data_IF_906531452990
#
_entry.id   IF_906531452990
#
_cell.length_a   1.000
_cell.length_b   1.000
_cell.length_c   1.000
_cell.angle_alpha   90.00
_cell.angle_beta   90.00
_cell.angle_gamma   90.00
#
_symmetry.space_group_name_H-M   'P 1'
#
loop_
_entity.id
_entity.type
_entity.pdbx_description
1 polymer ?
#
# COMPACT_ATOMS: atom_id res chain seq x y z
N UNK A 1 -12.79 18.66 8.33
CA UNK A 1 -12.71 17.46 8.86
C UNK A 1 -13.41 16.59 7.38
N UNK A 2 -14.75 17.00 6.73
CA UNK A 2 -15.37 16.48 5.56
C UNK A 2 -14.46 16.09 3.91
N UNK A 3 -13.74 17.22 3.91
CA UNK A 3 -12.63 17.37 2.45
C UNK A 3 -11.65 16.44 3.25
N UNK A 4 -11.33 16.29 3.96
CA UNK A 4 -9.96 15.04 4.30
C UNK A 4 -10.30 13.51 4.12
N UNK A 5 -11.76 13.93 5.16
CA UNK A 5 -12.53 12.31 5.04
C UNK A 5 -12.94 11.24 3.42
N UNK A 6 -13.74 12.73 2.66
CA UNK A 6 -13.83 12.32 1.40
C UNK A 6 -12.33 11.72 0.69
N UNK A 7 -10.98 12.75 0.78
CA UNK A 7 -10.04 12.68 0.06
C UNK A 7 -9.71 10.82 0.86
N UNK A 8 -9.80 10.40 2.01
CA UNK A 8 -8.98 9.26 1.81
C UNK A 8 -9.71 8.10 1.78
N UNK A 9 -11.29 8.26 1.47
CA UNK A 9 -12.06 7.70 1.19
C UNK A 9 -12.44 7.06 -0.07
N UNK A 10 -12.10 8.16 -1.34
CA UNK A 10 -11.96 8.02 -2.54
C UNK A 10 -10.42 6.92 -2.59
N UNK A 11 -9.50 7.50 -2.30
CA UNK A 11 -8.17 7.18 -2.20
C UNK A 11 -8.61 5.24 -1.96
N UNK A 12 -8.42 5.08 -1.09
CA UNK A 12 -8.76 3.99 -0.72
C UNK A 12 -9.57 3.22 -2.00
N UNK A 13 -10.88 3.44 -1.95
CA UNK A 13 -11.55 2.77 -2.76
C UNK A 13 -11.02 2.72 -4.60
N UNK A 14 -9.93 3.80 -4.67
CA UNK A 14 -9.59 3.76 -6.08
C UNK A 14 -8.41 2.40 -5.92
N UNK A 15 -7.74 2.79 -4.53
CA UNK A 15 -6.36 1.55 -4.48
C UNK A 15 -7.26 0.04 -4.14
N UNK A 16 -8.48 -0.14 -3.59
CA UNK A 16 -9.35 -1.59 -3.58
C UNK A 16 -9.60 -1.65 -5.00
N UNK A 17 -10.31 -1.05 -5.70
CA UNK A 17 -10.61 -1.40 -7.01
C UNK A 17 -9.51 -1.75 -7.88
N UNK A 18 -8.14 -0.85 -8.52
CA UNK A 18 -6.80 -1.47 -8.50
C UNK A 18 -6.31 -2.48 -8.31
N UNK A 19 -6.37 -2.81 -7.05
CA UNK A 19 -6.20 -3.75 -6.50
C UNK A 19 -6.68 -5.56 -7.09
N UNK A 20 -8.39 -5.14 -7.19
CA UNK A 20 -9.12 -6.31 -7.91
C UNK A 20 -9.05 -6.72 -9.44
N UNK A 21 -7.79 -5.30 -9.73
CA UNK A 21 -7.82 -5.84 -11.38
C UNK A 21 -6.48 -6.40 -11.59
N UNK A 22 -5.55 -6.68 -10.73
CA UNK A 22 -4.70 -7.72 -10.41
C UNK A 22 -3.16 -6.65 -10.11
N UNK A 23 -1.88 -7.51 -10.00
CA UNK A 23 -0.68 -6.59 -10.10
C UNK A 23 0.03 -6.60 -11.39
N UNK A 24 0.61 -5.27 -12.04
CA UNK A 24 1.24 -4.71 -12.80
C UNK A 24 2.64 -4.83 -12.72
N UNK A 25 3.43 -5.28 -11.96
CA UNK A 25 4.50 -5.49 -11.87
C UNK A 25 4.89 -4.31 -11.03
N UNK A 26 6.65 -4.81 -10.55
CA UNK A 26 7.16 -3.73 -10.14
C UNK A 26 7.50 -2.43 -10.87
N UNK A 27 8.27 -1.17 -10.08
CA UNK A 27 8.30 0.13 -10.71
C UNK A 27 9.27 -0.03 -11.77
N UNK A 28 10.46 -0.82 -11.35
CA UNK A 28 11.73 -1.10 -12.13
C UNK A 28 12.57 -2.42 -11.78
N UNK A 29 12.85 -2.91 -12.48
CA UNK A 29 13.52 -4.03 -11.76
C UNK A 29 15.30 -3.68 -12.30
N UNK A 30 15.95 -3.24 -10.62
CA UNK A 30 17.09 -2.69 -10.44
C UNK A 30 18.18 -3.51 -10.79
N UNK A 31 19.44 -3.59 -11.24
CA UNK A 31 20.60 -4.31 -11.34
C UNK A 31 21.23 -3.74 -10.26
N UNK A 32 22.46 -4.78 -9.58
CA UNK A 32 23.02 -4.45 -8.58
C UNK A 32 23.71 -2.85 -8.40
N UNK A 33 24.06 -2.23 -9.07
CA UNK A 33 24.85 -0.74 -8.97
C UNK A 33 23.81 -0.06 -8.58
N UNK A 34 22.35 0.22 -9.36
CA UNK A 34 21.11 0.67 -9.28
C UNK A 34 20.71 0.61 -7.77
N UNK A 35 20.73 -1.15 -7.37
CA UNK A 35 20.17 -1.05 -5.86
C UNK A 35 21.01 -0.45 -4.99
N UNK A 36 22.38 0.01 -5.16
CA UNK A 36 23.42 0.32 -4.86
C UNK A 36 23.28 1.91 -4.31
N UNK A 37 23.06 2.29 -5.80
CA UNK A 37 22.52 3.73 -5.84
C UNK A 37 21.56 4.18 -4.79
N UNK A 38 20.61 3.06 -4.93
CA UNK A 38 19.32 3.35 -4.22
C UNK A 38 18.91 3.46 -3.37
N UNK A 39 19.46 2.77 -2.45
CA UNK A 39 20.04 2.38 -1.07
C UNK A 39 20.85 3.22 -0.25
N UNK A 40 21.73 3.88 -0.72
CA UNK A 40 22.61 4.79 -0.54
C UNK A 40 21.67 5.95 -0.76
N UNK A 41 21.41 6.18 -1.71
CA UNK A 41 20.31 7.74 -1.84
C UNK A 41 19.28 7.91 -0.63
N UNK A 42 18.78 6.69 -0.44
CA UNK A 42 17.85 6.60 0.81
C UNK A 42 17.58 7.29 1.76
N UNK A 43 16.52 8.26 2.12
CA UNK A 43 16.48 9.53 3.00
C UNK A 43 15.65 8.21 3.88
N UNK A 44 15.55 7.22 4.28
CA UNK A 44 14.26 6.61 4.76
C UNK A 44 14.20 6.66 6.43
N UNK A 45 13.07 6.87 6.94
CA UNK A 45 12.92 6.64 8.82
C UNK A 45 11.31 6.29 8.64
N UNK A 46 11.58 6.05 9.92
CA UNK A 46 10.10 4.95 9.95
C UNK A 46 9.34 5.72 10.40
N UNK A 47 9.22 7.20 10.32
CA UNK A 47 7.79 8.23 10.12
C UNK A 47 7.51 8.30 8.84
N UNK A 48 8.08 7.87 7.82
CA UNK A 48 7.96 8.01 6.48
C UNK A 48 6.70 7.05 5.64
N UNK A 49 6.57 5.61 6.92
CA UNK A 49 5.58 4.43 6.83
C UNK A 49 4.13 5.28 7.76
N UNK A 50 4.06 6.35 8.65
CA UNK A 50 2.71 6.68 9.32
C UNK A 50 1.80 6.95 8.48
N UNK A 51 0.81 6.94 8.97
CA UNK A 51 -0.46 7.40 8.38
C UNK A 51 -0.57 7.21 7.04
N UNK A 52 -0.79 5.62 6.82
CA UNK A 52 -0.84 5.17 5.49
C UNK A 52 -0.04 5.52 4.47
N UNK A 53 0.82 6.28 4.26
CA UNK A 53 2.00 6.74 3.74
C UNK A 53 2.70 5.35 3.05
N UNK A 54 3.19 5.69 1.49
CA UNK A 54 3.76 4.51 0.88
C UNK A 54 5.15 4.91 0.71
N UNK A 55 6.31 3.98 0.38
CA UNK A 55 7.83 4.17 0.73
C UNK A 55 8.29 2.74 -0.94
N UNK A 56 9.23 3.58 -1.32
CA UNK A 56 10.00 2.72 -2.20
C UNK A 56 10.80 1.69 -1.50
N UNK A 57 10.73 0.30 -2.00
CA UNK A 57 11.32 -0.64 -1.04
C UNK A 57 12.31 -1.32 -2.29
N UNK A 58 13.60 -1.81 -1.88
CA UNK A 58 14.05 -3.08 -2.75
C UNK A 58 13.77 -4.26 -2.55
N UNK A 59 13.22 -5.38 -3.35
CA UNK A 59 13.26 -6.98 -2.95
C UNK A 59 14.60 -7.47 -2.92
N UNK A 60 15.26 -8.14 -1.52
CA UNK A 60 16.21 -8.81 -1.30
C UNK A 60 16.35 -10.07 -1.61
N UNK A 61 15.29 -11.08 -1.44
CA UNK A 61 15.15 -11.99 -1.51
C UNK A 61 13.65 -12.73 -1.43
N UNK A 62 12.90 -13.49 -2.23
CA UNK A 62 11.84 -14.03 -2.47
C UNK A 62 11.76 -15.58 -2.13
N UNK A 63 10.83 -15.92 -1.24
CA UNK A 63 10.36 -17.63 -0.82
C UNK A 63 8.82 -17.47 -0.94
N UNK A 64 8.31 -19.08 -1.16
CA UNK A 64 6.54 -19.16 -1.17
C UNK A 64 5.91 -18.45 -0.50
N UNK A 65 6.40 -17.99 0.80
CA UNK A 65 5.26 -17.63 2.14
C UNK A 65 5.82 -16.01 1.72
N UNK A 66 6.82 -15.63 1.72
CA UNK A 66 7.42 -14.07 2.26
C UNK A 66 8.47 -13.53 0.90
N UNK A 67 8.51 -12.01 0.78
CA UNK A 67 9.27 -11.45 0.22
C UNK A 67 9.58 -10.36 1.04
N UNK A 68 11.31 -10.37 1.46
CA UNK A 68 12.45 -9.31 1.80
C UNK A 68 12.59 -8.44 1.14
N UNK A 69 12.71 -7.12 2.30
CA UNK A 69 13.09 -5.57 1.09
C UNK A 69 13.77 -5.45 2.08
N UNK A 70 14.57 -3.87 1.62
CA UNK A 70 15.48 -3.47 2.02
C UNK A 70 15.19 -2.02 1.68
N UNK A 71 14.78 -1.16 2.58
CA UNK A 71 14.35 0.35 2.72
C UNK A 71 15.55 1.55 2.91
N UNK A 72 15.76 0.78 2.43
CA UNK A 72 17.62 1.77 2.68
C UNK A 72 17.72 2.36 4.46
N UNK A 73 18.91 3.00 4.51
CA UNK A 73 19.90 3.18 6.37
C UNK A 73 19.80 2.00 6.90
N UNK A 74 19.47 0.89 6.89
CA UNK A 74 19.89 -0.65 7.75
C UNK A 74 18.25 -0.55 8.20
N UNK A 75 17.17 -0.14 7.18
CA UNK A 75 15.96 -0.93 7.95
C UNK A 75 15.04 -1.57 6.66
N UNK A 76 15.08 -2.82 7.32
CA UNK A 76 14.30 -4.10 6.53
C UNK A 76 13.06 -4.39 6.47
N UNK A 77 12.57 -4.87 5.49
CA UNK A 77 10.99 -5.36 5.68
C UNK A 77 10.34 -6.26 5.46
N UNK A 78 9.66 -6.91 5.50
CA UNK A 78 8.97 -8.09 4.91
C UNK A 78 7.40 -8.38 4.73
N UNK A 79 7.45 -8.50 3.41
CA UNK A 79 5.93 -8.87 2.89
C UNK A 79 5.48 -10.45 2.64
N UNK A 80 4.72 -10.30 3.90
CA UNK A 80 4.07 -12.33 3.78
C UNK A 80 3.17 -12.02 2.75
N UNK A 81 3.03 -13.62 2.16
CA UNK A 81 2.29 -13.89 0.64
C UNK A 81 0.78 -13.38 1.12
N UNK A 82 0.33 -13.74 2.44
CA UNK A 82 -1.23 -13.18 2.75
C UNK A 82 -1.28 -10.91 2.27
N UNK A 83 -0.24 -10.33 2.79
CA UNK A 83 -0.21 -8.83 2.33
C UNK A 83 0.17 -8.77 0.97
N UNK A 84 0.54 -9.73 -0.08
CA UNK A 84 0.21 -9.17 -1.45
C UNK A 84 -0.70 -10.23 -1.95
N UNK A 85 -1.58 -11.17 -1.33
CA UNK A 85 -2.17 -11.67 -1.93
C UNK A 85 -3.15 -11.78 -3.46
N UNK A 86 -3.34 -9.87 -2.92
CA UNK A 86 -4.44 -9.80 -4.54
C UNK A 86 -3.68 -9.82 -5.86
N UNK A 87 -2.17 -9.75 -5.76
CA UNK A 87 -1.13 -9.35 -6.56
C UNK A 87 -0.93 -10.28 -7.53
N UNK A 88 -2.17 -10.98 -8.08
CA UNK A 88 -2.23 -12.01 -9.30
C UNK A 88 -1.96 -10.87 -10.72
N UNK A 89 -1.61 -11.82 -11.45
CA UNK A 89 -1.66 -10.88 -13.32
C UNK A 89 -2.78 -10.72 -13.72
N UNK A 90 -3.23 -9.65 -13.85
CA UNK A 90 -4.65 -9.23 -14.42
C UNK A 90 -4.91 -10.01 -15.59
N UNK A 91 -6.10 -10.49 -15.29
CA UNK A 91 -7.20 -11.34 -16.37
C UNK A 91 -7.96 -11.28 -16.56
N UNK A 92 -8.57 -9.83 -17.75
CA UNK A 92 -10.14 -9.58 -18.45
C UNK A 92 -10.93 -10.45 -18.66
N UNK A 93 -10.91 -11.78 -18.30
CA UNK A 93 -11.69 -12.69 -18.93
C UNK A 93 -12.38 -13.27 -17.07
N UNK A 94 -11.65 -13.16 -16.31
CA UNK A 94 -12.14 -13.38 -14.85
C UNK A 94 -12.55 -12.19 -13.89
N UNK A 95 -13.56 -11.67 -13.90
CA UNK A 95 -14.06 -10.61 -12.86
C UNK A 95 -13.24 -10.77 -11.99
N UNK A 96 -12.66 -9.89 -10.92
CA UNK A 96 -11.36 -10.04 -9.96
C UNK A 96 -12.02 -9.62 -8.75
N UNK A 97 -13.10 -9.92 -8.60
CA UNK A 97 -13.85 -10.84 -7.06
C UNK A 97 -13.66 -12.38 -7.14
N UNK A 98 -13.49 -12.93 -8.15
CA UNK A 98 -13.76 -14.25 -8.36
C UNK A 98 -12.13 -15.06 -9.03
N UNK A 99 -11.36 -14.31 -9.01
CA UNK A 99 -9.99 -14.54 -9.24
C UNK A 99 -9.21 -14.84 -8.10
N UNK A 100 -9.14 -16.46 -8.24
CA UNK A 100 -7.64 -16.59 -6.70
C UNK A 100 -6.97 -16.05 -6.72
N UNK A 101 -6.96 -15.56 -4.94
CA UNK A 101 -5.88 -15.43 -4.24
C UNK A 101 -4.46 -15.85 -4.47
N UNK A 102 -3.35 -15.34 -4.58
CA UNK A 102 -1.75 -16.00 -4.69
C UNK A 102 -1.64 -16.70 -3.70
N UNK A 103 -0.60 -17.68 -3.56
CA UNK A 103 -0.63 -18.59 -2.93
C UNK A 103 1.71 -18.53 -2.35
N UNK A 104 1.73 -18.24 -3.52
CA UNK A 104 3.61 -17.99 -3.74
C UNK A 104 3.69 -16.60 -4.26
N UNK A 105 4.62 -16.10 -3.07
CA UNK A 105 5.31 -14.69 -3.65
C UNK A 105 6.27 -14.81 -4.84
N UNK A 106 7.15 -16.15 -4.61
CA UNK A 106 8.08 -16.02 -6.27
C UNK A 106 6.95 -15.37 -7.80
N UNK A 107 5.51 -16.17 -7.55
CA UNK A 107 4.53 -15.72 -8.72
C UNK A 107 4.72 -14.45 -9.11
N UNK A 108 4.93 -13.29 -8.18
CA UNK A 108 4.42 -11.69 -7.94
C UNK A 108 6.02 -10.94 -8.13
N UNK A 109 6.80 -11.19 -7.41
CA UNK A 109 8.07 -10.79 -7.18
C UNK A 109 9.40 -11.68 -7.07
N UNK A 110 10.52 -10.53 -7.66
CA UNK A 110 11.35 -11.58 -7.49
C UNK A 110 13.01 -10.17 -7.25
N UNK A 111 13.92 -10.65 -6.73
CA UNK A 111 14.90 -9.97 -6.06
C UNK A 111 15.62 -8.71 -7.27
N UNK A 112 15.77 -7.61 -6.49
CA UNK A 112 16.03 -6.58 -7.79
C UNK A 112 14.31 -5.38 -7.91
N UNK A 113 13.41 -6.20 -7.50
CA UNK A 113 11.92 -5.25 -7.50
C UNK A 113 12.14 -4.09 -6.81
N UNK A 114 11.97 -2.62 -7.41
CA UNK A 114 11.23 -1.63 -7.02
C UNK A 114 10.51 -1.51 -6.58
N UNK A 115 9.53 -1.08 -5.79
CA UNK A 115 8.54 -1.47 -5.58
C UNK A 115 7.90 -0.60 -4.53
N UNK A 116 6.33 -0.29 -4.45
CA UNK A 116 5.49 0.63 -3.34
C UNK A 116 4.97 -0.17 -2.35
N UNK A 117 5.07 0.11 -0.85
CA UNK A 117 4.89 -0.55 0.00
C UNK A 117 4.63 0.45 1.01
N UNK A 118 3.97 -0.30 1.81
CA UNK A 118 3.31 0.48 3.22
C UNK A 118 3.37 -0.21 4.65
N UNK A 119 3.43 0.41 5.68
CA UNK A 119 3.34 -0.30 6.82
C UNK A 119 2.20 -1.45 6.73
N UNK A 120 1.79 -2.43 7.52
CA UNK A 120 0.83 -3.28 7.61
C UNK A 120 0.02 -2.89 8.93
N UNK A 121 -0.66 -3.09 9.15
CA UNK A 121 -1.38 -2.90 10.47
C UNK A 121 -1.15 -4.14 11.48
N UNK A 122 -0.99 -4.23 12.82
CA UNK A 122 -0.36 -5.29 13.55
C UNK A 122 -1.75 -5.72 14.23
N UNK A 123 -1.69 -6.72 14.28
CA UNK A 123 -2.52 -7.32 15.43
C UNK A 123 -2.28 -7.93 16.67
N UNK A 124 -2.45 -7.19 17.79
CA UNK A 124 -2.60 -7.81 18.73
C UNK A 124 -3.81 -8.32 19.35
N UNK A 125 -3.39 -9.32 20.36
CA UNK A 125 -4.62 -10.01 21.16
C UNK A 125 -4.91 -9.02 22.77
N UNK A 126 -6.16 -8.25 22.69
CA UNK A 126 -6.85 -7.74 24.05
C UNK A 126 -7.31 -8.69 24.57
N UNK A 127 -7.67 -8.84 25.73
CA UNK A 127 -8.77 -9.35 26.39
C UNK A 127 -9.66 -8.81 26.99
N UNK A 128 -10.95 -8.81 26.70
CA UNK A 128 -12.10 -7.90 26.87
C UNK A 128 -12.23 -8.37 28.22
N UNK A 129 -13.02 -7.11 28.62
CA UNK A 129 -13.88 -7.11 30.24
C UNK A 129 -14.96 -8.21 30.57
N UNK A 130 -14.89 -9.32 29.79
CA UNK A 130 -15.48 -10.73 30.09
C UNK A 130 -14.47 -11.92 29.71
N UNK A 131 -13.36 -11.56 30.10
CA UNK A 131 -12.04 -12.63 29.74
C UNK A 131 -11.82 -13.26 28.61
N UNK A 132 -12.40 -12.65 27.50
CA UNK A 132 -12.45 -13.14 26.07
C UNK A 132 -11.14 -12.47 25.51
N UNK A 133 -10.59 -13.52 25.02
CA UNK A 133 -9.32 -12.99 24.30
C UNK A 133 -9.63 -12.35 22.54
N UNK A 134 -10.05 -11.27 22.12
CA UNK A 134 -10.01 -10.66 21.02
C UNK A 134 -8.79 -10.39 19.96
N UNK A 135 -8.96 -10.31 18.83
CA UNK A 135 -7.90 -9.87 18.32
C UNK A 135 -8.10 -8.50 17.69
N UNK A 136 -6.97 -7.43 18.06
CA UNK A 136 -7.58 -6.18 17.76
C UNK A 136 -6.66 -5.41 16.63
N UNK A 137 -6.83 -4.87 15.90
CA UNK A 137 -6.05 -3.88 14.68
C UNK A 137 -5.79 -2.64 15.24
N UNK A 138 -4.38 -2.37 15.34
CA UNK A 138 -3.52 -1.55 15.97
C UNK A 138 -2.20 -0.89 14.35
N UNK A 139 -2.98 0.32 14.89
CA UNK A 139 -2.15 0.80 14.11
C UNK A 139 -0.41 1.20 13.68
N UNK A 140 0.34 1.48 12.56
CA UNK A 140 1.51 1.12 12.36
C UNK A 140 2.28 2.74 13.75
N UNK A 141 3.30 1.70 14.73
CA UNK A 141 3.82 3.42 15.69
C UNK A 141 5.22 2.90 14.91
N UNK A 142 5.95 4.06 14.64
CA UNK A 142 7.30 4.11 13.85
C UNK A 142 8.05 4.33 15.54
N UNK A 143 7.56 4.09 16.58
CA UNK A 143 8.73 4.21 17.75
C UNK A 143 9.43 2.65 17.45
N UNK A 144 8.43 1.90 17.58
CA UNK A 144 8.60 0.52 17.79
C UNK A 144 9.65 -0.13 16.60
N UNK A 145 10.19 0.70 15.40
CA UNK A 145 10.51 0.29 14.25
C UNK A 145 12.16 -0.07 14.63
N UNK A 146 12.82 -0.49 14.67
CA UNK A 146 14.17 -1.55 14.69
C UNK A 146 15.26 -1.53 13.72
N UNK A 147 16.10 -0.99 13.92
CA UNK A 147 17.15 -1.03 12.12
C UNK A 147 16.94 -2.85 12.20
N UNK A 148 17.27 -3.38 13.08
CA UNK A 148 17.93 -5.13 12.98
C UNK A 148 16.76 -5.66 13.17
N UNK A 149 15.15 -5.34 12.90
CA UNK A 149 14.12 -5.90 13.04
C UNK A 149 13.41 -5.73 11.53
N UNK A 150 12.70 -6.79 10.97
CA UNK A 150 11.75 -6.36 9.48
C UNK A 150 10.62 -5.97 9.87
N UNK A 151 10.43 -4.66 9.38
CA UNK A 151 9.11 -4.27 9.52
C UNK A 151 8.20 -4.84 8.51
N UNK A 152 6.79 -5.78 9.22
CA UNK A 152 5.58 -6.07 8.39
C UNK A 152 5.22 -5.01 7.73
N UNK A 153 5.23 -5.36 6.33
CA UNK A 153 4.51 -4.49 5.09
C UNK A 153 3.30 -4.93 4.76
N UNK A 154 2.68 -3.80 3.61
CA UNK A 154 1.92 -4.57 2.48
C UNK A 154 2.70 -3.95 1.40
N UNK A 155 2.12 -4.99 0.34
CA UNK A 155 2.65 -4.62 -1.36
C UNK A 155 1.46 -3.27 -1.69
N UNK A 156 2.12 -2.53 -1.78
CA UNK A 156 1.15 -1.32 -2.58
C UNK A 156 1.08 -1.10 -4.05
N UNK A 157 0.42 -0.72 -4.83
CA UNK A 157 0.54 -0.23 -6.51
C UNK A 157 -0.22 0.76 -6.91
N UNK A 158 -0.16 2.12 -7.28
CA UNK A 158 -0.09 3.19 -7.68
C UNK A 158 -1.47 3.20 -8.63
N UNK A 159 -2.38 3.48 -8.46
CA UNK A 159 -3.80 2.95 -9.02
C UNK A 159 -3.71 3.97 -10.59
N UNK A 160 -4.31 2.75 -11.19
CA UNK A 160 -4.18 3.32 -13.06
C UNK A 160 -5.31 3.59 -13.10
N UNK A 161 -6.44 3.60 -12.37
CA UNK A 161 -7.96 4.18 -12.51
C UNK A 161 -7.62 5.34 -11.54
N UNK A 162 -8.68 6.22 -12.18
CA UNK A 162 -9.01 7.50 -11.49
C UNK A 162 -10.65 7.75 -11.01
N UNK A 163 -10.83 8.45 -10.27
CA UNK A 163 -12.09 8.81 -9.89
C UNK A 163 -12.16 10.23 -9.15
N UNK A 164 -13.39 10.35 -9.13
CA UNK A 164 -14.07 11.77 -8.92
C UNK A 164 -15.08 11.45 -7.13
N UNK A 165 -15.08 12.69 -6.02
CA UNK A 165 -15.99 12.73 -5.68
C UNK A 165 -16.75 14.29 -5.12
N UNK A 166 -17.46 14.20 -5.23
CA UNK A 166 -18.29 15.89 -4.73
C UNK A 166 -19.93 15.41 -3.55
N UNK A 167 -19.60 15.89 -2.37
CA UNK A 167 -20.53 16.11 -1.73
C UNK A 167 -20.95 17.24 -1.25
N UNK A 168 -22.42 17.38 -1.49
CA UNK A 168 -23.13 18.55 -1.30
C UNK A 168 -24.01 18.26 -0.33
N UNK A 169 -24.45 19.34 0.06
CA UNK A 169 -25.40 19.74 1.48
C UNK A 169 -26.72 19.58 0.68
N UNK A 170 -27.80 18.66 1.16
CA UNK A 170 -29.23 18.61 0.76
C UNK A 170 -29.94 20.21 0.01
N UNK A 171 -29.99 21.02 1.98
CA UNK A 171 -30.71 22.05 1.53
C UNK A 171 -30.20 23.44 1.32
N UNK A 172 -28.74 23.49 1.27
CA UNK A 172 -28.16 24.95 0.97
C UNK A 172 -27.82 24.74 -0.72
N UNK A 173 -27.58 23.82 -0.80
CA UNK A 173 -26.74 23.26 -2.65
C UNK A 173 -25.04 23.90 -2.17
N UNK A 174 -24.64 23.85 -0.93
CA UNK A 174 -23.15 24.00 -0.85
C UNK A 174 -22.60 23.02 -0.95
N UNK A 175 -20.85 22.80 -1.66
CA UNK A 175 -19.92 21.98 -1.64
C UNK A 175 -19.64 21.67 -0.45
N UNK A 176 -19.70 20.68 0.64
CA UNK A 176 -19.34 20.16 1.12
C UNK A 176 -17.69 19.45 1.40
N UNK A 177 -17.33 18.42 0.23
CA UNK A 177 -16.04 18.28 -0.10
C UNK A 177 -16.29 17.51 -1.79
N UNK A 178 -14.83 17.80 -2.00
CA UNK A 178 -14.52 18.22 -3.79
C UNK A 178 -13.82 17.24 -4.15
N UNK A 179 -13.17 16.02 -4.76
CA UNK A 179 -11.84 15.28 -4.64
C UNK A 179 -11.72 14.91 -6.27
N UNK A 180 -10.98 15.51 -7.24
CA UNK A 180 -10.79 15.65 -8.50
C UNK A 180 -9.90 14.44 -8.96
N UNK A 181 -9.26 13.48 -8.08
CA UNK A 181 -8.29 12.51 -8.22
C UNK A 181 -7.86 11.92 -7.10
N UNK A 182 -6.79 10.74 -7.56
CA UNK A 182 -6.05 10.22 -6.38
C UNK A 182 -5.24 10.75 -5.91
N UNK A 183 -4.00 11.68 -6.08
CA UNK A 183 -3.37 12.04 -6.37
C UNK A 183 -2.99 13.75 -7.05
N UNK A 184 -3.27 14.92 -6.89
CA UNK A 184 -2.95 16.47 -7.04
C UNK A 184 -1.62 16.75 -7.49
N UNK A 185 -0.13 15.81 -7.36
CA UNK A 185 0.45 15.84 -7.86
C UNK A 185 0.43 15.06 -8.94
N UNK A 186 0.25 14.21 -9.14
CA UNK A 186 0.08 13.29 -10.55
C UNK A 186 -0.73 14.44 -11.91
N UNK A 187 -1.45 14.43 -11.75
CA UNK A 187 -2.58 15.68 -12.40
C UNK A 187 -3.09 16.53 -11.76
N UNK A 188 -3.25 18.08 -12.01
CA UNK A 188 -3.97 19.43 -11.99
C UNK A 188 -5.32 19.29 -12.95
N UNK A 189 -5.72 18.29 -13.46
CA UNK A 189 -7.33 17.77 -13.68
C UNK A 189 -8.08 17.62 -13.00
N UNK A 190 -8.98 18.43 -12.84
CA UNK A 190 -9.76 17.81 -11.48
C UNK A 190 -11.44 17.64 -12.08
N UNK A 191 -11.07 16.20 -12.52
CA UNK A 191 -12.03 15.61 -12.71
C UNK A 191 -13.60 15.44 -12.17
N UNK A 192 -13.54 16.58 -11.07
CA UNK A 192 -15.04 16.76 -10.09
C UNK A 192 -15.83 17.78 -11.14
N UNK A 193 -15.03 18.72 -11.49
CA UNK A 193 -15.69 19.81 -12.43
C UNK A 193 -15.51 20.08 -13.89
N UNK A 194 -14.46 19.17 -14.66
CA UNK A 194 -14.44 18.80 -15.63
C UNK A 194 -14.85 18.08 -16.63
#
# INVERSE_FOLDING_TARGET
AQQAAAGQALRRGLEELDKRQGWRGPLEQLDAEKQHAFLEASSFTPLDLAGESWVKAVVTAVDAKEARVNLGKGYTGVIPVANMSWARKPNPKVAGIYAPAIKDAKLVLSPGDLIWVSAAPRKTTVTNAKGRKEQQTVPFDAAEVKKNAPVPLLLQQEPAVQGALASLEPQSGDVVALIGGFQFGDSHFNRATQ
#
